data_IF_669787018789
#
_entry.id   IF_669787018789
#
_cell.length_a   1.000
_cell.length_b   1.000
_cell.length_c   1.000
_cell.angle_alpha   90.00
_cell.angle_beta   90.00
_cell.angle_gamma   90.00
#
_symmetry.space_group_name_H-M   'P 1'
#
loop_
_entity.id
_entity.type
_entity.pdbx_description
1 polymer ?
#
# COMPACT_ATOMS: atom_id res chain seq x y z
N UNK A 1 -15.02 -27.45 -6.36
CA UNK A 1 -16.30 -27.33 -6.49
C UNK A 1 -16.19 -26.52 -7.78
N UNK A 2 -17.41 -26.96 -9.05
CA UNK A 2 -17.14 -26.38 -10.07
C UNK A 2 -18.60 -25.65 -10.07
N UNK A 3 -18.71 -24.38 -10.27
CA UNK A 3 -19.86 -22.99 -10.26
C UNK A 3 -19.93 -22.76 -11.63
N UNK A 4 -21.16 -23.00 -12.00
CA UNK A 4 -22.13 -22.24 -13.09
C UNK A 4 -22.24 -20.58 -13.06
N UNK A 5 -22.45 -20.07 -13.97
CA UNK A 5 -22.88 -18.81 -14.01
C UNK A 5 -24.08 -18.41 -13.07
N UNK A 6 -25.32 -19.16 -13.74
CA UNK A 6 -26.38 -18.96 -12.33
C UNK A 6 -26.22 -19.56 -11.06
N UNK A 7 -26.21 -20.54 -11.11
CA UNK A 7 -25.58 -20.94 -9.77
C UNK A 7 -24.64 -20.10 -8.88
N UNK A 8 -23.66 -19.12 -9.13
CA UNK A 8 -22.89 -19.28 -8.46
C UNK A 8 -23.53 -17.20 -8.27
N UNK A 9 -24.03 -17.03 -9.00
CA UNK A 9 -24.72 -15.44 -8.95
C UNK A 9 -25.93 -16.10 -7.94
N UNK A 10 -26.69 -17.06 -8.22
CA UNK A 10 -28.22 -17.35 -7.37
C UNK A 10 -27.26 -17.85 -5.57
N UNK A 11 -26.33 -17.88 -5.74
CA UNK A 11 -25.86 -18.35 -4.44
C UNK A 11 -25.91 -17.28 -3.67
N UNK A 12 -24.94 -15.99 -4.38
CA UNK A 12 -24.58 -14.89 -3.42
C UNK A 12 -25.95 -14.08 -3.15
N UNK A 13 -26.90 -14.05 -3.93
CA UNK A 13 -27.95 -13.42 -3.77
C UNK A 13 -29.42 -13.46 -3.31
N UNK A 14 -28.97 -15.34 -3.37
CA UNK A 14 -30.44 -16.11 -2.85
C UNK A 14 -30.09 -16.63 -1.19
N UNK A 15 -28.69 -16.80 -1.32
CA UNK A 15 -28.19 -17.61 0.14
C UNK A 15 -27.24 -16.90 1.13
N UNK A 16 -25.92 -16.89 0.50
CA UNK A 16 -24.80 -16.21 1.31
C UNK A 16 -25.14 -14.99 1.77
N UNK A 17 -25.35 -14.00 1.03
CA UNK A 17 -25.67 -12.49 1.30
C UNK A 17 -26.88 -12.75 2.01
N UNK A 18 -28.42 -12.85 2.00
CA UNK A 18 -29.15 -12.92 2.95
C UNK A 18 -28.80 -13.50 3.98
N UNK A 19 -28.06 -14.43 4.38
CA UNK A 19 -27.36 -15.22 5.45
C UNK A 19 -26.68 -14.47 6.39
N UNK A 20 -25.65 -13.47 5.71
CA UNK A 20 -24.55 -12.62 6.23
C UNK A 20 -25.66 -11.47 7.10
N UNK A 21 -26.70 -11.11 6.36
CA UNK A 21 -27.43 -9.95 6.94
C UNK A 21 -28.22 -9.82 7.92
N UNK A 22 -28.77 -11.45 7.84
CA UNK A 22 -30.08 -11.87 8.76
C UNK A 22 -29.10 -12.59 10.33
N UNK A 23 -28.01 -13.06 9.69
CA UNK A 23 -26.99 -13.23 11.14
C UNK A 23 -26.05 -12.32 11.74
N UNK A 24 -26.11 -10.43 11.18
CA UNK A 24 -25.19 -9.51 11.01
C UNK A 24 -23.60 -9.89 11.11
N UNK A 25 -23.03 -10.76 10.20
CA UNK A 25 -22.04 -11.30 9.95
C UNK A 25 -21.09 -9.93 9.60
N UNK A 26 -20.36 -9.20 9.79
CA UNK A 26 -19.31 -8.02 10.00
C UNK A 26 -18.32 -8.61 8.98
N UNK A 27 -18.32 -9.47 7.80
CA UNK A 27 -17.13 -9.60 6.94
C UNK A 27 -18.05 -9.56 5.91
N UNK A 28 -17.07 -9.03 5.10
CA UNK A 28 -17.32 -8.80 3.58
C UNK A 28 -17.64 -9.66 2.68
N UNK A 29 -18.08 -9.85 1.99
CA UNK A 29 -18.18 -11.10 0.54
C UNK A 29 -17.45 -10.32 -0.33
N UNK A 30 -16.80 -10.94 -1.07
CA UNK A 30 -15.92 -11.21 -2.97
C UNK A 30 -16.53 -11.90 -3.01
N UNK A 31 -16.87 -11.26 -4.44
CA UNK A 31 -16.85 -12.56 -5.56
C UNK A 31 -15.49 -13.09 -6.09
N UNK A 32 -14.69 -13.89 -5.47
CA UNK A 32 -13.63 -15.13 -5.69
C UNK A 32 -13.57 -15.60 -4.73
N UNK A 33 -12.15 -16.70 -5.03
CA UNK A 33 -11.77 -16.01 -6.02
C UNK A 33 -11.51 -16.82 -7.46
N UNK A 34 -11.29 -16.04 -8.51
CA UNK A 34 -11.53 -16.26 -9.78
C UNK A 34 -10.58 -16.72 -10.30
N UNK A 35 -9.94 -17.72 -11.34
CA UNK A 35 -8.72 -18.27 -11.28
C UNK A 35 -8.86 -18.40 -13.04
N UNK A 36 -9.25 -19.59 -13.31
CA UNK A 36 -9.34 -19.83 -14.94
C UNK A 36 -10.42 -18.92 -15.53
N UNK A 37 -9.10 -18.43 -17.05
CA UNK A 37 -9.94 -17.38 -17.91
C UNK A 37 -11.64 -17.41 -17.95
N UNK A 38 -12.33 -18.46 -17.89
CA UNK A 38 -13.46 -18.89 -18.20
C UNK A 38 -14.29 -18.12 -16.86
N UNK A 39 -13.82 -18.10 -15.78
CA UNK A 39 -14.41 -17.61 -14.30
C UNK A 39 -14.70 -16.22 -14.48
N UNK A 40 -13.90 -15.39 -15.51
CA UNK A 40 -14.23 -13.84 -15.51
C UNK A 40 -15.29 -13.71 -15.53
N UNK A 41 -16.04 -14.83 -16.44
CA UNK A 41 -18.07 -14.63 -17.25
C UNK A 41 -18.77 -14.59 -15.72
N UNK A 42 -18.45 -15.36 -15.04
CA UNK A 42 -18.89 -15.76 -13.38
C UNK A 42 -18.69 -14.60 -12.99
N UNK A 43 -17.79 -13.76 -12.42
CA UNK A 43 -17.81 -12.03 -12.12
C UNK A 43 -18.36 -11.40 -12.57
N UNK A 44 -18.17 -10.98 -13.60
CA UNK A 44 -18.90 -10.04 -15.08
C UNK A 44 -20.41 -10.63 -14.79
N UNK A 45 -20.90 -11.83 -14.52
CA UNK A 45 -21.88 -11.65 -14.40
C UNK A 45 -22.75 -11.30 -12.83
N UNK A 46 -22.07 -11.77 -12.06
CA UNK A 46 -22.11 -10.87 -10.49
C UNK A 46 -21.90 -9.36 -10.37
N UNK A 47 -21.14 -8.56 -11.33
CA UNK A 47 -21.06 -7.71 -11.72
C UNK A 47 -22.34 -6.73 -12.25
N UNK A 48 -22.75 -7.62 -12.98
CA UNK A 48 -24.33 -6.94 -13.75
C UNK A 48 -25.47 -7.56 -13.18
N UNK A 49 -25.14 -8.22 -11.91
CA UNK A 49 -27.21 -8.84 -11.57
C UNK A 49 -27.19 -7.66 -9.82
N UNK A 50 -27.99 -6.91 -10.07
CA UNK A 50 -28.11 -5.92 -9.07
C UNK A 50 -28.79 -6.28 -7.64
N UNK A 51 -29.05 -7.32 -7.59
CA UNK A 51 -29.18 -7.97 -6.33
C UNK A 51 -27.84 -8.93 -5.53
N UNK A 52 -27.33 -9.41 -6.42
CA UNK A 52 -26.17 -9.56 -6.19
C UNK A 52 -25.32 -9.00 -5.06
N UNK A 53 -25.30 -7.91 -6.06
CA UNK A 53 -23.96 -6.48 -6.02
C UNK A 53 -24.94 -5.80 -4.42
N UNK A 54 -25.98 -5.89 -4.20
CA UNK A 54 -26.35 -5.70 -2.51
C UNK A 54 -25.39 -6.34 -1.91
N UNK A 55 -24.81 -7.10 -2.17
CA UNK A 55 -23.95 -8.35 -1.15
C UNK A 55 -22.23 -7.98 -1.17
N UNK A 56 -22.06 -7.85 -3.00
CA UNK A 56 -20.52 -7.80 -3.40
C UNK A 56 -19.83 -6.51 -3.10
N UNK A 57 -18.75 -6.52 -1.86
CA UNK A 57 -18.48 -5.45 -1.78
C UNK A 57 -16.95 -5.14 -2.64
N UNK A 58 -16.17 -6.57 -3.63
CA UNK A 58 -15.70 -6.34 -4.29
C UNK A 58 -15.18 -7.99 -5.21
N UNK A 59 -14.49 -7.69 -5.88
CA UNK A 59 -13.90 -8.91 -7.14
C UNK A 59 -12.38 -9.49 -6.20
N UNK A 60 -12.54 -11.30 -6.45
CA UNK A 60 -10.98 -11.50 -6.08
C UNK A 60 -10.66 -12.52 -7.47
N UNK A 61 -9.42 -11.98 -7.97
CA UNK A 61 -9.19 -12.66 -9.06
C UNK A 61 -7.41 -12.96 -8.81
N UNK A 62 -7.00 -14.22 -8.85
CA UNK A 62 -6.24 -15.00 -9.41
C UNK A 62 -5.16 -14.48 -10.64
N UNK A 63 -3.66 -15.13 -10.39
CA UNK A 63 -2.78 -14.57 -11.19
C UNK A 63 -3.24 -14.90 -12.77
N UNK A 64 -4.20 -15.45 -13.39
CA UNK A 64 -4.89 -15.10 -15.02
C UNK A 64 -5.53 -14.90 -15.25
N UNK A 65 -6.18 -13.97 -14.64
CA UNK A 65 -7.26 -12.75 -15.10
C UNK A 65 -6.97 -11.64 -14.77
N UNK A 66 -5.47 -10.96 -14.97
CA UNK A 66 -5.17 -9.27 -14.93
C UNK A 66 -5.93 -8.63 -16.08
N UNK A 67 -6.99 -9.46 -17.24
CA UNK A 67 -7.20 -8.58 -18.39
C UNK A 67 -8.58 -7.97 -18.24
N UNK A 68 -9.16 -8.66 -17.30
CA UNK A 68 -10.72 -8.46 -16.04
C UNK A 68 -10.74 -7.30 -15.32
N UNK A 69 -9.33 -7.04 -14.83
CA UNK A 69 -9.50 -5.98 -13.78
C UNK A 69 -9.94 -4.45 -14.16
N UNK A 70 -9.84 -4.44 -15.58
CA UNK A 70 -10.50 -2.93 -15.77
C UNK A 70 -12.20 -2.61 -15.87
N UNK A 71 -12.14 -4.22 -16.10
CA UNK A 71 -14.00 -3.81 -16.34
C UNK A 71 -14.69 -4.23 -14.79
N UNK A 72 -13.97 -5.16 -14.05
CA UNK A 72 -14.56 -4.96 -12.61
C UNK A 72 -14.36 -3.63 -11.91
N UNK A 73 -12.90 -3.09 -12.20
CA UNK A 73 -12.83 -1.93 -11.18
C UNK A 73 -14.03 -0.85 -11.43
N UNK A 74 -14.76 -1.31 -12.60
CA UNK A 74 -16.33 -0.12 -12.75
C UNK A 74 -17.25 0.08 -11.86
N UNK A 75 -17.14 -1.28 -11.31
CA UNK A 75 -17.90 -1.56 -10.13
C UNK A 75 -17.66 -2.05 -8.89
N UNK A 76 -16.40 -2.38 -8.70
CA UNK A 76 -16.21 -2.73 -7.28
C UNK A 76 -14.60 -2.45 -6.96
N UNK A 77 -14.13 -2.99 -5.83
CA UNK A 77 -12.94 -3.08 -5.46
C UNK A 77 -12.05 -4.54 -6.27
N UNK A 78 -11.11 -4.10 -6.63
CA UNK A 78 -10.72 -5.80 -7.01
C UNK A 78 -9.33 -6.09 -6.45
N UNK A 79 -9.51 -7.30 -5.74
CA UNK A 79 -8.12 -7.71 -5.06
C UNK A 79 -7.44 -8.56 -6.10
N UNK A 80 -6.18 -8.86 -6.43
CA UNK A 80 -5.02 -9.77 -6.87
C UNK A 80 -5.03 -10.74 -5.92
N UNK A 81 -5.75 -11.78 -5.54
CA UNK A 81 -5.27 -12.44 -4.60
C UNK A 81 -4.44 -13.79 -4.18
N UNK A 82 -3.60 -13.81 -5.59
CA UNK A 82 -2.97 -15.34 -5.58
C UNK A 82 -1.67 -14.83 -6.53
N UNK A 83 -0.58 -14.20 -6.29
CA UNK A 83 0.78 -14.49 -7.23
C UNK A 83 0.91 -15.07 -8.20
N UNK A 84 1.11 -15.38 -9.17
CA UNK A 84 2.21 -16.67 -9.60
C UNK A 84 3.11 -16.78 -9.06
N UNK A 85 2.51 -18.67 -9.13
CA UNK A 85 3.89 -19.27 -7.98
C UNK A 85 5.43 -19.34 -8.47
N UNK A 86 5.52 -19.31 -10.30
CA UNK A 86 6.64 -19.30 -10.64
C UNK A 86 7.24 -20.99 -10.77
N UNK A 87 8.08 -21.43 -11.51
CA UNK A 87 8.34 -22.58 -12.03
C UNK A 87 7.47 -23.44 -13.11
N UNK A 88 6.83 -23.14 -14.27
CA UNK A 88 5.89 -23.68 -14.87
C UNK A 88 6.16 -23.77 -15.71
N UNK A 89 5.38 -25.28 -16.63
CA UNK A 89 5.84 -25.94 -17.78
C UNK A 89 5.33 -25.33 -18.97
N UNK A 90 4.79 -23.90 -18.47
CA UNK A 90 3.92 -23.33 -19.77
C UNK A 90 4.27 -22.04 -20.17
N UNK A 91 4.33 -21.89 -21.15
CA UNK A 91 4.22 -20.02 -22.19
C UNK A 91 3.66 -19.34 -20.71
N UNK A 92 4.42 -18.06 -20.67
CA UNK A 92 4.01 -16.71 -19.89
C UNK A 92 4.80 -15.80 -20.35
N UNK A 93 4.17 -14.97 -19.64
CA UNK A 93 4.22 -13.29 -19.94
C UNK A 93 5.32 -13.28 -18.83
N UNK A 94 6.77 -12.68 -18.88
CA UNK A 94 7.77 -12.26 -18.35
C UNK A 94 8.86 -13.87 -17.85
N UNK A 95 8.07 -15.04 -18.45
CA UNK A 95 9.20 -16.36 -18.39
C UNK A 95 9.86 -17.00 -19.11
N UNK A 96 10.70 -17.61 -19.15
CA UNK A 96 11.50 -18.43 -19.79
C UNK A 96 11.09 -20.14 -19.82
N UNK A 97 10.23 -20.66 -20.27
CA UNK A 97 9.92 -21.92 -20.29
C UNK A 97 11.06 -23.31 -20.18
N UNK A 98 12.04 -22.33 -20.70
CA UNK A 98 13.44 -23.45 -20.69
C UNK A 98 13.93 -23.61 -18.90
N UNK A 99 13.34 -22.90 -18.11
CA UNK A 99 14.04 -22.49 -17.07
C UNK A 99 12.94 -23.58 -15.91
N UNK A 100 12.02 -24.21 -16.59
CA UNK A 100 10.98 -25.04 -15.50
C UNK A 100 12.11 -26.31 -14.91
N UNK A 101 12.34 -26.49 -13.91
CA UNK A 101 12.52 -27.85 -13.27
C UNK A 101 11.92 -28.38 -12.26
N UNK A 102 11.10 -29.69 -13.13
CA UNK A 102 10.50 -30.90 -12.10
C UNK A 102 10.65 -31.52 -11.17
N UNK A 103 11.76 -30.72 -10.38
CA UNK A 103 12.45 -31.17 -8.96
C UNK A 103 12.63 -30.30 -8.36
N UNK A 104 12.87 -28.96 -8.81
CA UNK A 104 12.84 -27.36 -7.74
C UNK A 104 11.97 -26.58 -8.31
N UNK A 105 12.17 -25.65 -7.56
CA UNK A 105 11.69 -24.22 -7.64
C UNK A 105 13.36 -22.94 -7.81
N UNK A 106 13.14 -22.04 -8.66
CA UNK A 106 14.08 -21.19 -8.88
C UNK A 106 14.54 -20.48 -7.81
N UNK A 107 13.66 -19.80 -6.93
CA UNK A 107 13.61 -19.08 -5.80
C UNK A 107 14.95 -17.59 -6.32
N UNK A 108 14.97 -17.45 -7.24
CA UNK A 108 16.62 -16.49 -7.82
C UNK A 108 15.85 -15.26 -8.61
N UNK A 109 16.77 -14.59 -8.79
CA UNK A 109 16.76 -12.98 -8.92
C UNK A 109 15.54 -12.95 -10.16
N UNK A 110 15.74 -13.73 -11.12
CA UNK A 110 15.03 -13.66 -12.14
C UNK A 110 12.78 -14.15 -12.11
N UNK A 111 12.58 -14.77 -11.21
CA UNK A 111 11.54 -14.72 -10.33
C UNK A 111 11.22 -13.34 -9.78
N UNK A 112 12.25 -12.71 -9.01
CA UNK A 112 12.15 -11.21 -7.91
C UNK A 112 11.60 -10.70 -9.25
N UNK A 113 12.28 -10.74 -10.74
CA UNK A 113 11.91 -9.49 -12.16
C UNK A 113 10.49 -10.09 -12.60
N UNK A 114 10.14 -10.98 -12.48
CA UNK A 114 9.15 -11.45 -13.25
C UNK A 114 7.77 -10.91 -11.72
N UNK A 115 8.44 -11.18 -10.66
CA UNK A 115 7.19 -10.29 -10.06
C UNK A 115 7.00 -8.98 -9.83
N UNK A 116 8.21 -8.36 -9.89
CA UNK A 116 7.86 -7.25 -10.21
C UNK A 116 6.98 -6.48 -11.21
N UNK A 117 7.50 -6.96 -12.53
CA UNK A 117 6.54 -6.64 -13.70
C UNK A 117 5.29 -7.17 -13.61
N UNK A 118 4.90 -8.26 -12.99
CA UNK A 118 3.58 -8.89 -12.57
C UNK A 118 2.85 -7.42 -11.72
N UNK A 119 3.84 -7.40 -10.53
CA UNK A 119 2.74 -6.91 -9.61
C UNK A 119 2.30 -5.50 -10.47
N UNK A 120 3.76 -4.71 -11.43
CA UNK A 120 3.83 -3.42 -11.61
C UNK A 120 2.46 -3.80 -12.76
N UNK A 121 2.31 -4.84 -13.47
CA UNK A 121 0.73 -4.53 -14.79
C UNK A 121 -0.42 -4.79 -13.88
N UNK A 122 -0.58 -5.75 -12.72
CA UNK A 122 -1.63 -5.73 -12.14
C UNK A 122 -2.49 -4.40 -11.45
N UNK A 123 -0.98 -3.51 -10.86
CA UNK A 123 -1.40 -2.07 -10.68
C UNK A 123 -1.75 -1.23 -11.29
N UNK A 124 -1.10 -1.16 -12.50
CA UNK A 124 -1.37 -0.68 -13.81
C UNK A 124 -2.93 -1.11 -14.39
N UNK A 125 -3.36 -2.27 -14.41
CA UNK A 125 -5.10 -2.65 -14.74
C UNK A 125 -5.67 -2.36 -13.38
N UNK A 126 -5.90 -1.80 -12.46
CA UNK A 126 -6.28 -0.77 -11.47
C UNK A 126 -6.50 -1.88 -10.20
N UNK A 127 -6.14 -3.11 -9.97
CA UNK A 127 -6.19 -3.67 -8.32
C UNK A 127 -5.98 -2.98 -7.22
N UNK A 128 -6.76 -2.98 -6.25
CA UNK A 128 -6.51 -2.32 -4.94
C UNK A 128 -5.99 -2.88 -3.64
N UNK A 129 -5.10 -4.05 -4.35
CA UNK A 129 -4.51 -4.75 -3.20
C UNK A 129 -4.08 -6.21 -4.20
N UNK A 130 -2.88 -6.86 -3.92
CA UNK A 130 -2.21 -7.78 -4.33
C UNK A 130 -1.03 -8.56 -3.14
N UNK A 131 -1.99 -9.85 -3.45
CA UNK A 131 -1.12 -11.23 -2.37
C UNK A 131 -0.29 -12.00 -2.99
N UNK A 132 1.14 -12.31 -2.47
CA UNK A 132 1.67 -13.38 -2.45
C UNK A 132 1.03 -14.63 -2.53
N UNK A 133 1.73 -16.01 -2.84
CA UNK A 133 0.96 -16.98 -2.81
C UNK A 133 1.56 -17.62 -1.38
N UNK A 134 2.69 -17.88 -1.61
CA UNK A 134 3.77 -18.96 -0.91
C UNK A 134 4.67 -17.60 -0.14
N UNK A 135 4.27 -17.48 1.13
CA UNK A 135 5.07 -16.43 1.83
C UNK A 135 6.37 -17.49 2.56
N UNK A 136 6.04 -18.50 2.78
CA UNK A 136 7.22 -19.47 3.75
C UNK A 136 7.01 -20.72 2.88
N UNK A 137 8.35 -21.56 2.24
CA UNK A 137 8.30 -22.89 1.95
C UNK A 137 9.46 -23.76 2.56
N UNK A 138 9.61 -24.66 2.72
CA UNK A 138 10.78 -25.51 2.54
C UNK A 138 12.34 -25.14 1.44
N UNK A 139 13.18 -26.26 1.45
CA UNK A 139 13.91 -26.13 0.48
C UNK A 139 13.18 -27.13 -0.47
N UNK A 140 12.54 -27.87 -0.14
CA UNK A 140 11.77 -28.96 -1.16
C UNK A 140 10.99 -27.93 -2.35
N UNK A 141 10.24 -27.25 -1.57
CA UNK A 141 8.77 -25.74 -1.58
C UNK A 141 8.08 -26.68 -2.61
N UNK A 142 6.93 -27.58 -2.19
CA UNK A 142 6.18 -28.31 -3.73
C UNK A 142 4.65 -27.89 -2.70
N UNK A 143 3.88 -27.98 -3.51
CA UNK A 143 2.43 -27.47 -3.21
C UNK A 143 2.25 -28.97 -3.60
N UNK A 144 0.76 -29.25 -2.85
CA UNK A 144 -0.17 -30.85 -3.09
C UNK A 144 0.01 -31.02 -4.58
N UNK A 145 0.43 -32.29 -4.71
CA UNK A 145 -0.03 -32.28 -6.23
C UNK A 145 1.46 -32.81 -6.16
N UNK A 146 3.03 -32.29 -6.11
CA UNK A 146 4.23 -32.59 -6.41
C UNK A 146 4.55 -31.38 -7.39
N UNK A 147 3.87 -30.74 -7.51
CA UNK A 147 4.13 -29.01 -8.17
C UNK A 147 5.42 -28.00 -7.19
N UNK A 148 6.65 -28.27 -7.66
CA UNK A 148 7.39 -27.11 -7.21
C UNK A 148 7.49 -25.79 -7.48
N UNK A 149 6.96 -25.12 -6.38
CA UNK A 149 6.53 -23.49 -6.45
C UNK A 149 7.86 -22.43 -5.60
N UNK A 150 7.85 -21.13 -5.88
CA UNK A 150 8.77 -20.10 -5.36
C UNK A 150 7.76 -19.56 -4.19
N UNK A 151 8.94 -19.31 -3.26
CA UNK A 151 8.26 -18.38 -2.35
C UNK A 151 9.16 -17.46 -1.92
N UNK A 152 8.45 -16.18 -1.14
CA UNK A 152 9.21 -15.37 -0.42
C UNK A 152 10.01 -15.32 0.43
N UNK A 153 10.20 -16.12 1.40
CA UNK A 153 11.08 -17.21 2.09
C UNK A 153 11.45 -18.34 1.76
N UNK A 154 12.85 -18.85 2.38
CA UNK A 154 12.77 -20.43 2.60
C UNK A 154 13.20 -20.88 3.83
N UNK A 155 13.04 -22.02 4.40
CA UNK A 155 13.31 -22.17 5.64
C UNK A 155 13.98 -23.74 5.26
N UNK A 156 15.14 -24.00 5.43
CA UNK A 156 16.13 -25.08 5.42
C UNK A 156 15.69 -25.62 7.06
N UNK A 157 14.87 -26.90 6.62
CA UNK A 157 14.40 -27.43 8.26
C UNK A 157 15.36 -28.15 9.36
N UNK A 158 16.50 -28.18 8.69
CA UNK A 158 17.39 -29.68 9.12
C UNK A 158 18.27 -28.45 9.75
N UNK A 159 18.89 -27.44 9.03
CA UNK A 159 19.70 -26.49 9.45
C UNK A 159 19.49 -25.08 10.08
N UNK A 160 17.91 -25.17 10.15
CA UNK A 160 17.15 -24.06 10.85
C UNK A 160 17.68 -22.29 10.03
N UNK A 161 18.36 -22.72 9.01
CA UNK A 161 18.38 -21.91 8.37
C UNK A 161 17.83 -20.92 7.36
N UNK A 162 17.19 -19.47 7.21
CA UNK A 162 15.89 -18.66 6.46
C UNK A 162 16.84 -18.17 5.87
N UNK A 163 16.59 -18.33 4.43
CA UNK A 163 16.86 -17.93 3.19
C UNK A 163 15.64 -16.67 2.57
N UNK A 164 16.09 -15.39 2.69
CA UNK A 164 15.05 -14.40 1.92
C UNK A 164 15.38 -14.34 0.18
N UNK A 165 14.25 -14.38 -0.18
CA UNK A 165 14.25 -14.82 -1.72
C UNK A 165 14.25 -13.02 -2.44
N UNK A 166 14.95 -13.40 -3.57
CA UNK A 166 14.61 -11.63 -4.20
C UNK A 166 13.31 -11.46 -4.31
N UNK A 167 12.33 -12.10 -4.70
CA UNK A 167 10.87 -11.80 -4.95
C UNK A 167 10.33 -10.95 -3.52
N UNK A 168 11.03 -11.66 -2.00
CA UNK A 168 11.05 -11.09 -0.89
C UNK A 168 10.95 -9.30 -0.95
N UNK A 169 11.84 -9.13 -1.40
CA UNK A 169 12.60 -7.67 -1.30
C UNK A 169 11.52 -6.52 -2.42
N UNK A 170 10.91 -7.73 -3.28
CA UNK A 170 10.56 -7.04 -4.47
C UNK A 170 9.03 -6.60 -3.91
N UNK A 171 8.49 -7.61 -3.23
CA UNK A 171 7.06 -7.47 -2.31
C UNK A 171 7.46 -6.75 -0.95
N UNK A 172 8.16 -6.07 -0.53
CA UNK A 172 8.94 -5.26 0.36
C UNK A 172 8.80 -4.02 -0.58
N UNK A 173 9.49 -3.66 -1.63
CA UNK A 173 9.23 -2.42 -1.87
C UNK A 173 8.14 -1.94 -2.10
N UNK A 174 6.54 -2.81 -2.36
CA UNK A 174 5.42 -2.22 -1.92
C UNK A 174 4.90 -2.40 -0.47
N UNK A 175 4.68 -3.03 -0.19
CA UNK A 175 4.62 -3.65 1.31
C UNK A 175 5.05 -2.83 2.28
N UNK A 176 6.38 -2.24 2.40
CA UNK A 176 6.88 -1.24 3.67
C UNK A 176 6.46 0.05 3.09
N UNK A 177 6.29 0.42 2.17
CA UNK A 177 6.35 1.93 2.13
C UNK A 177 4.83 2.36 1.68
N UNK A 178 3.67 1.28 1.02
CA UNK A 178 2.94 2.06 0.45
C UNK A 178 1.74 1.87 1.17
N UNK A 179 0.95 2.86 1.97
CA UNK A 179 -0.06 2.76 3.12
C UNK A 179 -1.14 2.21 2.77
N UNK A 180 -1.78 1.22 3.47
CA UNK A 180 -3.16 1.55 3.04
C UNK A 180 -4.00 3.10 2.75
N UNK A 181 -4.95 2.33 1.66
CA UNK A 181 -5.62 4.00 1.63
C UNK A 181 -4.42 4.73 1.12
N UNK A 182 -3.50 4.54 -0.24
CA UNK A 182 -2.81 5.12 -1.10
C UNK A 182 -3.67 5.32 -2.33
N UNK A 183 -3.18 6.28 -2.89
CA UNK A 183 -3.74 6.66 -3.99
C UNK A 183 -2.31 6.37 -5.22
N UNK A 184 -2.68 5.69 -6.12
CA UNK A 184 -1.91 5.47 -7.23
C UNK A 184 -1.64 6.65 -7.99
N UNK A 185 -0.76 7.38 -8.40
CA UNK A 185 -0.47 8.47 -9.15
C UNK A 185 -0.25 8.12 -10.40
N UNK A 186 -0.71 8.93 -11.51
CA UNK A 186 -0.13 8.81 -12.98
C UNK A 186 1.56 8.98 -13.00
N UNK A 187 2.06 8.39 -13.64
CA UNK A 187 3.90 8.61 -13.87
C UNK A 187 3.84 8.56 -15.62
N UNK A 188 4.69 9.34 -15.68
CA UNK A 188 5.54 9.70 -17.25
C UNK A 188 6.79 9.34 -17.52
N UNK A 189 7.19 8.79 -18.94
CA UNK A 189 8.81 8.85 -19.33
C UNK A 189 9.17 6.99 -19.27
N UNK A 190 8.94 6.72 -17.97
CA UNK A 190 9.78 4.96 -18.18
C UNK A 190 8.51 4.43 -17.65
N UNK A 191 8.09 3.17 -18.66
CA UNK A 191 7.03 2.46 -18.25
C UNK A 191 7.18 1.32 -17.07
N UNK A 192 8.68 1.71 -16.31
CA UNK A 192 9.07 0.47 -15.52
C UNK A 192 8.67 1.49 -14.21
N UNK A 193 8.12 2.19 -13.96
CA UNK A 193 7.99 3.59 -12.76
C UNK A 193 6.38 3.51 -12.03
N UNK A 194 6.10 3.42 -10.71
CA UNK A 194 4.91 3.40 -10.21
C UNK A 194 5.36 4.66 -9.16
N UNK A 195 4.34 5.39 -9.22
CA UNK A 195 4.00 6.18 -7.97
C UNK A 195 2.68 6.00 -6.75
N UNK A 196 2.97 6.49 -5.97
CA UNK A 196 1.50 6.37 -4.85
C UNK A 196 1.74 7.93 -3.82
N UNK A 197 0.81 8.36 -3.91
CA UNK A 197 0.27 8.97 -2.61
C UNK A 197 -0.11 8.35 -1.35
N UNK A 198 0.55 8.62 -0.06
CA UNK A 198 0.24 7.38 1.41
C UNK A 198 -0.76 9.05 1.86
N UNK A 199 -1.40 8.02 2.77
CA UNK A 199 -2.62 8.92 3.33
C UNK A 199 -1.64 10.27 3.93
N UNK A 200 -0.55 10.02 4.16
CA UNK A 200 0.02 11.23 5.25
C UNK A 200 0.55 12.17 4.36
N UNK A 201 0.56 11.93 3.00
CA UNK A 201 0.88 12.89 1.65
C UNK A 201 2.35 12.53 1.12
N UNK A 202 3.09 11.68 1.87
CA UNK A 202 4.22 11.57 1.24
C UNK A 202 4.08 10.25 0.14
N UNK A 203 5.04 10.79 -1.14
CA UNK A 203 5.12 10.70 -2.28
C UNK A 203 6.11 9.43 -2.46
N UNK A 204 5.43 8.08 -2.74
CA UNK A 204 6.02 6.65 -3.13
C UNK A 204 6.71 6.49 -4.34
N UNK A 205 7.41 6.61 -5.60
CA UNK A 205 8.27 5.98 -6.22
C UNK A 205 8.75 5.34 -6.48
N UNK A 206 8.61 3.96 -7.31
CA UNK A 206 9.43 2.98 -7.65
C UNK A 206 9.70 2.64 -9.17
N UNK A 207 10.96 2.10 -9.27
CA UNK A 207 11.79 2.47 -10.48
C UNK A 207 12.05 0.94 -10.64
N UNK A 208 12.35 0.31 -11.85
CA UNK A 208 13.22 -0.83 -12.08
C UNK A 208 13.85 -0.95 -13.17
N UNK A 209 15.30 -1.13 -12.45
CA UNK A 209 16.02 -1.25 -13.99
C UNK A 209 16.47 -2.25 -14.84
N UNK A 210 16.21 -2.55 -15.83
CA UNK A 210 16.07 -3.88 -16.46
C UNK A 210 17.21 -4.20 -17.53
N UNK A 211 18.36 -2.88 -17.30
CA UNK A 211 19.41 -3.09 -18.27
C UNK A 211 21.12 -4.12 -17.78
N UNK A 212 21.55 -4.31 -18.16
CA UNK A 212 22.71 -4.84 -17.48
C UNK A 212 23.47 -4.35 -16.55
N UNK A 213 23.75 -2.92 -17.19
CA UNK A 213 24.56 -1.75 -16.35
C UNK A 213 23.55 -0.95 -15.27
N UNK A 214 24.13 -0.92 -14.71
CA UNK A 214 23.38 0.24 -13.20
C UNK A 214 23.08 1.93 -13.68
N UNK A 215 22.48 2.43 -13.95
CA UNK A 215 21.82 3.38 -14.18
C UNK A 215 21.35 4.92 -13.71
N UNK A 216 21.67 5.98 -13.47
CA UNK A 216 21.47 6.95 -12.68
C UNK A 216 20.03 7.48 -13.21
N UNK A 217 19.08 7.32 -12.82
CA UNK A 217 17.54 7.87 -12.52
C UNK A 217 17.45 8.99 -12.40
N UNK A 218 16.67 10.16 -12.89
CA UNK A 218 15.97 11.63 -12.70
C UNK A 218 14.36 11.17 -12.64
N UNK A 219 14.44 11.72 -11.22
CA UNK A 219 12.16 11.53 -11.15
C UNK A 219 12.05 12.84 -10.88
N UNK A 220 11.19 13.34 -11.60
CA UNK A 220 10.49 14.79 -11.20
C UNK A 220 9.40 14.43 -9.91
N UNK A 221 9.20 14.74 -8.79
CA UNK A 221 7.93 14.70 -8.17
C UNK A 221 7.85 16.59 -7.99
N UNK A 222 6.36 16.83 -8.13
CA UNK A 222 6.12 18.24 -7.99
C UNK A 222 7.37 19.53 -8.38
N UNK A 223 8.08 19.09 -9.67
CA UNK A 223 8.74 20.14 -9.90
C UNK A 223 10.51 20.09 -9.14
N UNK A 224 10.46 19.22 -8.00
CA UNK A 224 11.74 18.72 -7.62
C UNK A 224 12.67 17.56 -8.23
N UNK A 225 13.87 18.03 -8.60
CA UNK A 225 14.57 16.82 -9.41
C UNK A 225 15.45 15.87 -8.31
N UNK A 226 14.73 14.64 -8.20
CA UNK A 226 15.52 13.69 -7.35
C UNK A 226 16.49 12.59 -8.37
N UNK A 227 17.75 12.64 -7.66
CA UNK A 227 18.34 11.68 -8.44
C UNK A 227 19.13 10.68 -7.81
N UNK A 228 19.22 8.96 -8.23
CA UNK A 228 19.90 8.20 -7.86
C UNK A 228 20.22 7.02 -8.36
N UNK A 229 21.49 6.06 -8.21
CA UNK A 229 21.47 5.27 -9.03
C UNK A 229 20.78 4.02 -8.60
N UNK A 230 20.07 3.36 -9.53
CA UNK A 230 19.55 2.10 -9.45
C UNK A 230 20.26 0.98 -10.20
N UNK A 231 20.71 -0.05 -9.05
CA UNK A 231 21.60 -1.48 -10.09
C UNK A 231 21.49 -1.78 -11.35
N UNK A 232 22.22 -2.83 -12.18
CA UNK A 232 21.67 -3.69 -13.03
C UNK A 232 20.76 -4.37 -12.72
N UNK A 233 19.77 -4.92 -13.51
CA UNK A 233 18.35 -5.66 -13.05
C UNK A 233 17.77 -5.56 -11.73
N UNK A 234 18.14 -3.82 -11.37
CA UNK A 234 17.83 -3.62 -9.68
C UNK A 234 16.21 -3.09 -9.48
N UNK A 235 16.16 -2.81 -8.33
CA UNK A 235 14.35 -2.19 -7.99
C UNK A 235 15.48 -0.93 -7.18
N UNK A 236 14.47 0.42 -6.91
CA UNK A 236 14.94 1.42 -6.10
C UNK A 236 13.50 1.91 -5.71
N UNK A 237 13.24 2.38 -4.31
CA UNK A 237 12.20 3.02 -3.82
C UNK A 237 12.39 4.68 -3.33
N UNK A 238 12.23 5.47 -4.25
CA UNK A 238 12.04 6.60 -3.32
C UNK A 238 11.05 7.46 -2.60
N UNK A 239 11.21 7.40 -1.30
CA UNK A 239 10.00 8.07 -0.41
C UNK A 239 10.47 9.67 0.02
N UNK A 240 9.63 10.48 -0.84
CA UNK A 240 9.46 11.89 -0.64
C UNK A 240 8.42 12.00 0.17
N UNK A 241 8.68 12.83 0.97
CA UNK A 241 7.55 13.70 2.02
C UNK A 241 7.58 15.12 1.17
N UNK A 242 6.40 15.40 0.54
CA UNK A 242 6.70 16.85 0.19
C UNK A 242 6.56 17.23 1.34
N UNK A 243 7.62 18.42 0.69
CA UNK A 243 7.48 19.65 1.96
C UNK A 243 6.08 20.04 1.77
N UNK A 244 5.02 20.07 2.71
CA UNK A 244 4.02 20.55 2.66
C UNK A 244 4.68 21.91 2.60
N UNK A 245 4.37 22.23 1.20
CA UNK A 245 4.23 23.74 0.64
C UNK A 245 3.52 24.57 2.09
N UNK A 246 3.86 25.49 2.73
CA UNK A 246 3.28 26.37 4.07
C UNK A 246 1.95 26.56 3.41
N UNK A 247 0.58 26.32 3.20
CA UNK A 247 -0.01 27.20 3.02
C UNK A 247 -0.18 27.76 4.20
N UNK A 248 0.44 29.00 4.20
CA UNK A 248 0.01 30.50 4.64
C UNK A 248 -1.19 30.06 3.70
N UNK A 249 -2.13 30.11 4.23
CA UNK A 249 -3.61 30.65 4.18
C UNK A 249 -2.94 32.18 3.42
N UNK A 250 -3.45 32.16 1.82
CA UNK A 250 -3.38 32.82 1.01
C UNK A 250 -2.92 34.29 1.34
N UNK A 251 -2.03 34.95 0.73
CA UNK A 251 -1.91 36.35 1.02
C UNK A 251 -3.55 36.80 0.73
N UNK A 252 -4.33 36.93 1.60
CA UNK A 252 -5.45 38.51 1.36
C UNK A 252 -4.45 39.17 1.46
N UNK A 253 -4.30 40.33 0.80
CA UNK A 253 -3.35 41.80 0.78
C UNK A 253 -3.59 42.50 2.25
N UNK A 254 -4.40 42.22 3.27
CA UNK A 254 -4.68 42.74 4.21
C UNK A 254 -4.63 41.87 5.86
N UNK A 255 -3.46 41.38 6.03
CA UNK A 255 -2.81 41.33 7.47
C UNK A 255 -1.15 41.20 7.55
N UNK A 256 -0.97 41.75 8.75
CA UNK A 256 0.95 42.27 9.25
C UNK A 256 1.31 40.70 9.35
N UNK A 257 2.72 40.80 9.53
CA UNK A 257 3.73 40.13 9.56
C UNK A 257 3.81 39.41 11.10
N UNK A 258 3.36 38.11 11.11
CA UNK A 258 4.32 37.49 12.65
C UNK A 258 3.32 36.47 13.25
N UNK A 259 1.90 36.11 13.25
CA UNK A 259 1.10 35.53 13.82
C UNK A 259 0.42 33.70 13.72
N UNK A 260 2.04 33.01 13.40
CA UNK A 260 1.70 31.49 13.27
C UNK A 260 2.47 30.97 14.88
N UNK A 261 1.71 29.72 14.90
CA UNK A 261 2.35 28.71 16.47
C UNK A 261 3.20 28.42 15.57
N UNK A 262 4.60 27.99 16.23
CA UNK A 262 6.08 27.98 16.53
C UNK A 262 6.09 26.48 17.15
N UNK A 263 7.18 25.59 16.63
CA UNK A 263 7.71 24.12 17.11
C UNK A 263 8.88 24.30 17.49
N UNK A 264 9.68 23.95 18.68
CA UNK A 264 10.88 23.65 19.11
C UNK A 264 10.76 22.58 19.80
N UNK A 265 11.63 21.42 19.16
CA UNK A 265 11.77 20.48 19.74
C UNK A 265 13.36 20.09 20.42
N UNK A 266 12.65 20.20 21.36
CA UNK A 266 14.16 19.60 22.60
C UNK A 266 14.17 18.25 23.05
N UNK A 267 15.12 17.80 23.65
CA UNK A 267 15.79 16.44 24.12
C UNK A 267 14.40 15.50 24.48
N UNK A 268 13.78 15.93 25.37
CA UNK A 268 12.51 15.75 26.62
C UNK A 268 11.44 16.22 26.20
N UNK A 269 11.22 16.75 25.59
CA UNK A 269 9.66 18.23 25.08
C UNK A 269 9.78 18.57 23.92
N UNK A 270 8.24 19.26 23.28
CA UNK A 270 8.36 20.16 22.64
C UNK A 270 7.85 21.22 23.19
N UNK A 271 8.30 22.59 22.53
CA UNK A 271 8.89 24.29 23.10
C UNK A 271 7.55 24.81 21.91
N UNK A 272 5.88 25.10 22.49
CA UNK A 272 5.12 25.67 21.26
C UNK A 272 5.33 27.08 21.65
N UNK A 273 5.59 27.90 21.19
CA UNK A 273 5.62 29.21 20.92
C UNK A 273 4.51 29.58 20.57
N UNK A 274 3.09 30.25 20.95
CA UNK A 274 1.42 30.44 20.88
C UNK A 274 1.97 31.56 20.00
N UNK A 275 0.27 31.55 19.16
CA UNK A 275 -0.13 33.16 18.15
C UNK A 275 -0.39 34.33 19.49
N UNK A 276 -1.15 33.87 20.40
CA UNK A 276 -1.90 34.88 21.10
C UNK A 276 -1.72 34.27 22.52
N UNK A 277 -1.99 34.97 23.76
CA UNK A 277 -2.34 34.83 24.90
C UNK A 277 -3.51 34.46 25.56
N UNK A 278 -4.31 33.88 24.80
CA UNK A 278 -5.55 33.55 25.17
C UNK A 278 -5.79 32.13 25.83
N UNK A 279 -6.52 31.49 26.90
CA UNK A 279 -6.36 30.49 27.61
C UNK A 279 -6.72 29.46 26.67
N UNK A 280 -6.90 28.10 27.04
CA UNK A 280 -6.49 26.88 25.83
C UNK A 280 -6.32 25.63 26.28
N UNK A 281 -5.93 25.06 25.48
CA UNK A 281 -5.38 23.62 25.68
C UNK A 281 -4.52 22.97 24.55
N UNK A 282 -3.73 22.42 24.45
CA UNK A 282 -2.45 21.95 23.62
C UNK A 282 -2.60 20.99 23.81
N UNK A 283 -2.94 20.08 22.36
CA UNK A 283 -3.10 18.09 22.35
C UNK A 283 -2.22 18.07 21.66
N UNK A 284 -0.99 17.05 22.20
CA UNK A 284 0.23 15.91 21.05
C UNK A 284 -0.89 15.25 20.69
N UNK A 285 -1.31 14.82 19.27
CA UNK A 285 -2.04 13.66 19.16
C UNK A 285 -1.42 13.07 17.84
N UNK A 286 -1.82 11.59 17.84
CA UNK A 286 -1.06 10.87 16.15
C UNK A 286 -1.92 11.56 15.26
N UNK A 287 -1.57 11.10 14.03
CA UNK A 287 -2.23 11.08 12.54
C UNK A 287 -3.09 10.48 12.54
N UNK A 288 -4.00 9.59 13.46
CA UNK A 288 -5.38 9.00 13.52
C UNK A 288 -6.45 9.60 14.63
N UNK A 289 -5.36 10.65 15.34
CA UNK A 289 -6.29 11.80 16.20
C UNK A 289 -6.44 11.18 17.31
N UNK A 290 -5.65 10.34 17.89
CA UNK A 290 -5.14 9.82 19.04
C UNK A 290 -4.67 10.65 20.19
N UNK A 291 -5.28 11.42 21.35
CA UNK A 291 -4.48 12.24 21.99
C UNK A 291 -3.50 11.26 22.91
N UNK A 292 -2.31 11.51 22.77
CA UNK A 292 -0.85 11.19 23.67
C UNK A 292 -0.67 12.06 24.83
N UNK A 293 -0.60 13.46 24.45
CA UNK A 293 -0.81 14.55 25.69
C UNK A 293 -1.56 15.94 25.43
N UNK A 294 -1.62 16.21 26.31
CA UNK A 294 -2.48 17.71 26.60
C UNK A 294 -1.53 18.67 28.03
N UNK A 295 -1.48 19.82 27.47
CA UNK A 295 -1.52 21.15 28.39
C UNK A 295 -1.77 22.15 28.54
N UNK A 296 -2.92 22.28 29.32
CA UNK A 296 -3.44 23.73 29.51
C UNK A 296 -2.42 24.81 29.08
N UNK A 297 -3.34 25.70 28.55
CA UNK A 297 -2.69 27.04 28.20
C UNK A 297 -2.88 28.28 28.97
N UNK A 298 -2.27 28.69 29.84
CA UNK A 298 -2.94 29.51 31.10
C UNK A 298 -3.22 30.95 29.94
N UNK A 299 -4.00 31.91 30.78
CA UNK A 299 -4.09 33.12 29.89
C UNK A 299 -2.58 33.64 29.89
N UNK A 300 -2.34 34.50 29.77
CA UNK A 300 -1.21 35.43 29.36
C UNK A 300 -0.09 34.86 28.94
N UNK A 301 0.16 33.55 28.83
CA UNK A 301 1.27 32.37 28.04
C UNK A 301 1.70 32.65 26.84
N UNK A 302 2.67 32.75 26.92
CA UNK A 302 3.02 32.46 24.71
C UNK A 302 4.02 31.23 24.76
N UNK A 303 4.26 30.46 25.78
CA UNK A 303 4.82 29.63 25.14
C UNK A 303 4.58 28.01 26.55
N UNK A 304 3.84 26.63 25.80
CA UNK A 304 3.94 26.02 26.15
C UNK A 304 4.65 24.65 26.08
N UNK A 305 4.55 23.59 27.04
CA UNK A 305 5.58 22.02 26.71
C UNK A 305 4.64 21.35 26.90
N UNK A 306 5.13 20.75 25.75
CA UNK A 306 4.16 19.27 25.83
C UNK A 306 5.27 17.97 25.74
N UNK A 307 5.43 17.17 26.58
CA UNK A 307 6.87 15.95 26.85
C UNK A 307 6.64 15.24 25.87
N UNK A 308 7.78 14.79 25.07
CA UNK A 308 8.42 13.97 24.21
C UNK A 308 8.01 12.32 24.47
N UNK A 309 7.35 11.81 23.40
CA UNK A 309 6.74 10.05 23.87
C UNK A 309 7.97 9.59 24.09
N UNK A 310 8.17 8.33 24.58
CA UNK A 310 9.61 7.66 25.09
C UNK A 310 9.56 6.86 23.45
N UNK A 311 8.87 6.49 22.77
CA UNK A 311 9.31 5.76 21.58
C UNK A 311 8.37 5.55 20.05
N UNK A 312 8.94 5.67 18.95
CA UNK A 312 8.34 5.55 17.62
C UNK A 312 8.87 6.64 16.89
N UNK A 313 9.82 6.57 15.69
CA UNK A 313 10.01 7.70 14.54
C UNK A 313 8.66 7.86 13.79
N UNK A 314 7.86 9.08 13.75
CA UNK A 314 6.56 9.17 13.41
C UNK A 314 6.14 10.26 12.99
N UNK A 315 5.37 10.88 12.74
CA UNK A 315 4.77 11.96 12.54
C UNK A 315 3.19 12.17 13.79
N UNK A 316 3.34 13.19 14.55
CA UNK A 316 2.71 13.90 15.37
C UNK A 316 2.46 15.03 15.06
N UNK A 317 0.68 15.57 15.81
CA UNK A 317 0.22 16.45 15.43
C UNK A 317 0.14 17.04 16.61
N UNK A 318 0.50 18.55 16.86
CA UNK A 318 0.26 19.23 18.12
C UNK A 318 -1.03 20.48 17.58
N UNK A 319 -2.10 20.06 18.21
CA UNK A 319 -3.41 20.96 18.27
C UNK A 319 -3.67 22.13 19.34
N UNK A 320 -4.27 22.85 18.70
CA UNK A 320 -4.77 23.77 19.57
C UNK A 320 -6.10 23.92 19.52
N UNK A 321 -6.55 23.75 20.98
CA UNK A 321 -8.56 23.77 20.95
C UNK A 321 -8.71 25.28 22.11
N UNK A 322 -9.73 26.34 21.87
CA UNK A 322 -9.88 26.94 22.36
C UNK A 322 -11.76 26.72 22.31
N UNK A 323 -12.32 27.35 24.02
CA UNK A 323 -13.55 27.45 23.53
C UNK A 323 -14.28 25.82 23.21
N UNK A 324 -13.63 25.07 22.71
CA UNK A 324 -14.45 23.66 22.55
C UNK A 324 -13.78 23.55 21.06
N UNK A 325 -13.11 24.66 20.56
CA UNK A 325 -13.36 24.11 18.97
C UNK A 325 -11.67 24.01 18.53
N UNK A 326 -10.93 23.51 17.99
CA UNK A 326 -9.47 23.32 17.26
C UNK A 326 -9.56 24.78 16.35
N UNK A 327 -8.86 25.47 16.60
CA UNK A 327 -8.29 26.50 15.91
C UNK A 327 -7.11 26.56 14.96
N UNK A 328 -5.78 25.52 15.61
CA UNK A 328 -4.36 25.26 14.77
C UNK A 328 -3.80 23.81 14.86
N UNK A 329 -3.14 23.91 13.91
CA UNK A 329 -2.28 22.22 13.85
C UNK A 329 -0.89 22.66 13.53
N UNK A 330 0.25 21.73 14.02
CA UNK A 330 1.22 21.87 13.30
C UNK A 330 1.99 20.24 13.46
N UNK A 331 2.37 20.00 12.51
CA UNK A 331 2.81 18.68 12.37
C UNK A 331 4.75 18.63 12.65
N UNK A 332 4.96 18.01 13.85
CA UNK A 332 6.02 17.63 14.20
C UNK A 332 6.40 16.22 13.75
N UNK A 333 8.25 15.83 13.68
CA UNK A 333 8.54 14.94 13.22
C UNK A 333 9.44 14.11 14.49
N UNK A 334 9.11 13.12 14.97
CA UNK A 334 10.05 12.22 15.82
C UNK A 334 11.15 11.68 14.97
N UNK A 335 12.18 12.35 15.43
CA UNK A 335 13.91 11.79 14.79
C UNK A 335 14.37 10.78 15.77
#
# INVERSE_FOLDING_TARGET
MRWTIPLFVTFIKNHLGPKFAARNVPAEIWCGTMSNPVDSNIAIACMNDADAMKYIVGFGLQWNLESVVPTLAKKGRVWQTEHRCGNYNFTAKYWNQARYDVNKPQNDHLYGEESWQLIRDWVAAGVNAYCAWNMVLDTLGTALGGWHQNALIVVNRSTKKVRITPAYWVFRHFSQYIDSGATRLGTSGSADALAFQNPDGSIITQVYNKTDAAKKWTVAIMGELNQFDVPAHGWATLRVQPSTGVQAAGRSSHAPSGAGMRVTCLPDAFSVTLPSTEPGRLDLITTSGRVLASADIPGNCREVRLPRPASRNGLLVIRMVRHGVEQTARTVLLH
#
